data_IF_741568938755
#
_entry.id   IF_741568938755
#
_cell.length_a   1.000
_cell.length_b   1.000
_cell.length_c   1.000
_cell.angle_alpha   90.00
_cell.angle_beta   90.00
_cell.angle_gamma   90.00
#
_symmetry.space_group_name_H-M   'P 1'
#
loop_
_entity.id
_entity.type
_entity.pdbx_description
1 polymer ?
#
# COMPACT_ATOMS: atom_id res chain seq x y z
N UNK A 1 -3.67 -12.73 2.37
CA UNK A 1 -2.45 -13.26 1.22
C UNK A 1 -1.45 -12.69 1.19
N UNK A 2 -0.33 -14.14 0.96
CA UNK A 2 0.59 -14.16 1.39
C UNK A 2 2.04 -13.54 0.64
N UNK A 3 3.27 -13.18 0.73
CA UNK A 3 4.46 -13.07 0.20
C UNK A 3 5.14 -13.91 -0.95
N UNK A 4 5.28 -13.52 -1.69
CA UNK A 4 6.47 -14.39 -3.05
C UNK A 4 7.16 -14.31 -3.08
N UNK A 5 8.21 -15.14 -3.81
CA UNK A 5 9.13 -15.05 -3.96
C UNK A 5 9.70 -14.57 -5.43
N UNK A 6 10.38 -13.52 -5.35
CA UNK A 6 10.24 -12.48 -7.03
C UNK A 6 11.17 -13.60 -8.09
N UNK A 7 11.61 -15.06 -7.67
CA UNK A 7 12.64 -15.49 -7.90
C UNK A 7 11.84 -16.79 -8.61
N UNK A 8 11.08 -17.82 -7.19
CA UNK A 8 10.50 -18.76 -7.66
C UNK A 8 9.23 -18.63 -7.98
N UNK A 9 8.36 -17.68 -7.05
CA UNK A 9 7.12 -17.22 -7.16
C UNK A 9 6.26 -18.24 -6.26
N UNK A 10 7.51 -18.98 -5.06
CA UNK A 10 7.08 -19.71 -3.98
C UNK A 10 6.27 -18.54 -3.08
N UNK A 11 5.54 -19.69 -2.31
CA UNK A 11 4.94 -18.21 -0.91
C UNK A 11 5.33 -18.50 -0.03
N UNK A 12 5.73 -17.53 0.57
CA UNK A 12 6.97 -16.99 2.05
C UNK A 12 5.45 -16.53 2.97
N UNK A 13 6.02 -16.60 4.32
CA UNK A 13 5.51 -16.29 5.26
C UNK A 13 5.92 -14.51 5.50
N UNK A 14 7.26 -14.43 5.36
CA UNK A 14 7.83 -13.09 5.93
C UNK A 14 9.10 -13.18 4.87
N UNK A 15 8.79 -11.84 4.09
CA UNK A 15 10.09 -11.56 3.41
C UNK A 15 11.47 -10.92 3.96
N UNK A 16 11.20 -10.28 5.34
CA UNK A 16 12.36 -9.58 6.29
C UNK A 16 11.97 -10.00 7.27
N UNK A 17 12.89 -9.65 8.41
CA UNK A 17 13.32 -9.86 9.79
C UNK A 17 13.63 -8.47 10.23
N UNK A 18 13.44 -8.22 10.86
CA UNK A 18 13.75 -6.77 11.79
C UNK A 18 14.71 -7.07 12.91
N UNK A 19 15.48 -6.90 13.18
CA UNK A 19 16.30 -7.45 14.68
C UNK A 19 16.21 -5.79 15.56
N UNK A 20 16.44 -4.76 14.97
CA UNK A 20 16.51 -3.57 15.65
C UNK A 20 16.01 -2.59 14.37
N UNK A 21 15.68 -0.77 15.18
CA UNK A 21 15.34 -0.10 14.28
C UNK A 21 16.23 0.24 13.16
N UNK A 22 16.03 0.06 11.80
CA UNK A 22 16.95 0.01 10.62
C UNK A 22 18.33 -0.82 10.52
N UNK A 23 18.16 -1.84 11.52
CA UNK A 23 18.46 -3.35 10.57
C UNK A 23 17.42 -4.34 10.32
N UNK A 24 17.30 -4.53 9.09
CA UNK A 24 16.33 -5.45 8.43
C UNK A 24 17.87 -6.68 7.81
N UNK A 25 17.16 -7.74 8.00
CA UNK A 25 17.99 -9.16 7.07
C UNK A 25 16.53 -9.69 6.32
N UNK A 26 16.94 -9.51 5.08
CA UNK A 26 16.53 -10.44 3.72
C UNK A 26 15.97 -11.79 3.96
N UNK A 27 14.86 -12.50 4.18
CA UNK A 27 14.96 -13.76 4.01
C UNK A 27 15.66 -14.58 2.73
N UNK A 28 15.97 -15.86 3.34
CA UNK A 28 16.12 -16.83 1.90
C UNK A 28 14.90 -17.47 1.27
N UNK A 29 14.33 -17.61 0.58
CA UNK A 29 13.41 -18.87 0.08
C UNK A 29 13.85 -20.02 0.44
N UNK A 30 12.63 -21.45 0.78
CA UNK A 30 13.29 -22.30 1.34
C UNK A 30 13.45 -23.18 -0.09
N UNK A 31 12.63 -22.76 -1.16
CA UNK A 31 12.59 -23.39 -2.20
C UNK A 31 13.84 -23.34 -3.16
N UNK A 32 14.00 -22.09 -3.35
CA UNK A 32 15.23 -21.97 -4.17
C UNK A 32 16.81 -21.30 -3.80
N UNK A 33 16.90 -21.24 -2.30
CA UNK A 33 17.90 -20.99 -1.41
C UNK A 33 18.57 -19.23 -1.77
N UNK A 34 17.77 -18.51 -3.12
CA UNK A 34 18.08 -17.37 -2.98
C UNK A 34 17.38 -15.95 -2.02
N UNK A 35 17.77 -15.11 -1.99
CA UNK A 35 17.35 -13.81 -1.37
C UNK A 35 15.53 -13.53 -1.56
N UNK A 36 14.36 -13.82 -1.12
CA UNK A 36 13.33 -13.64 -1.37
C UNK A 36 12.66 -12.99 -2.40
N UNK A 37 13.17 -11.68 -2.13
CA UNK A 37 13.14 -10.13 -2.46
C UNK A 37 14.10 -9.44 -2.30
N UNK A 38 14.99 -9.04 -3.02
CA UNK A 38 16.34 -8.35 -2.61
C UNK A 38 15.93 -6.34 -2.99
N UNK A 39 14.68 -6.57 -3.44
CA UNK A 39 14.40 -4.81 -3.97
C UNK A 39 13.63 -3.85 -2.67
N UNK A 40 13.18 -5.05 -1.30
CA UNK A 40 12.89 -4.31 -0.14
C UNK A 40 13.60 -3.33 0.28
N UNK A 41 15.62 -3.29 0.15
CA UNK A 41 16.30 -2.69 0.58
C UNK A 41 16.58 -1.49 -0.56
N UNK A 42 16.06 -1.83 -1.31
CA UNK A 42 16.43 -0.58 -2.81
C UNK A 42 15.75 0.19 -2.67
N UNK A 43 15.93 1.60 -3.29
CA UNK A 43 15.05 2.72 -3.43
C UNK A 43 14.00 2.48 -4.46
N UNK A 44 13.05 2.83 -4.78
CA UNK A 44 11.63 2.70 -5.67
C UNK A 44 12.53 3.60 -6.59
N UNK A 45 13.25 4.27 -6.86
CA UNK A 45 13.95 4.59 -8.22
C UNK A 45 14.45 3.51 -8.96
N UNK A 46 15.16 2.62 -8.40
CA UNK A 46 15.61 1.44 -8.66
C UNK A 46 14.75 0.79 -9.41
N UNK A 47 13.80 0.26 -8.61
CA UNK A 47 12.56 -0.58 -8.94
C UNK A 47 11.37 -0.40 -10.37
N UNK A 48 11.79 1.22 -10.42
CA UNK A 48 11.27 2.18 -11.91
C UNK A 48 11.58 1.60 -12.78
N UNK A 49 13.38 1.76 -12.84
CA UNK A 49 13.85 1.23 -14.32
C UNK A 49 13.64 0.15 -14.17
N UNK A 50 14.15 -0.74 -13.35
CA UNK A 50 13.69 -2.57 -13.73
C UNK A 50 12.71 -2.82 -14.37
N UNK A 51 11.26 -1.96 -13.94
CA UNK A 51 10.32 -1.93 -14.76
C UNK A 51 10.05 -1.74 -15.81
N UNK A 52 10.72 -0.58 -16.15
CA UNK A 52 10.96 0.04 -17.53
C UNK A 52 11.73 -0.98 -18.67
N UNK A 53 13.04 -1.54 -18.02
CA UNK A 53 13.91 -2.13 -18.74
C UNK A 53 12.75 -4.36 -18.68
N UNK A 54 11.51 -3.92 -18.49
CA UNK A 54 10.83 -5.18 -18.20
C UNK A 54 11.34 -6.23 -17.68
N UNK A 55 11.95 -6.15 -16.57
CA UNK A 55 12.33 -7.31 -15.65
C UNK A 55 11.56 -7.82 -15.07
N UNK A 56 10.96 -9.57 -15.38
CA UNK A 56 10.00 -9.80 -14.62
C UNK A 56 10.23 -9.93 -13.00
N UNK A 57 11.24 -9.97 -12.64
CA UNK A 57 11.56 -9.87 -10.75
C UNK A 57 10.67 -8.78 -10.53
N UNK A 58 10.67 -7.41 -11.16
CA UNK A 58 10.41 -6.27 -10.57
C UNK A 58 9.09 -5.89 -10.57
N UNK A 59 8.20 -6.95 -11.62
CA UNK A 59 6.71 -6.84 -12.02
C UNK A 59 6.45 -8.02 -10.51
N UNK A 60 6.91 -9.08 -10.58
CA UNK A 60 6.73 -9.65 -9.37
C UNK A 60 6.53 -9.42 -7.78
N UNK A 61 7.63 -8.25 -7.77
CA UNK A 61 7.91 -7.64 -6.32
C UNK A 61 6.47 -6.73 -6.69
N UNK A 62 6.73 -5.80 -7.44
CA UNK A 62 5.35 -4.55 -7.41
C UNK A 62 3.63 -5.45 -7.12
N UNK A 63 4.05 -6.30 -8.35
CA UNK A 63 2.37 -7.17 -8.46
C UNK A 63 1.82 -7.77 -6.60
N UNK A 64 3.15 -8.73 -6.04
CA UNK A 64 2.12 -9.69 -4.95
C UNK A 64 3.40 -8.96 -3.39
N UNK A 65 4.25 -8.34 -3.87
CA UNK A 65 4.47 -7.38 -2.00
C UNK A 65 4.50 -6.47 -2.06
N UNK A 66 4.28 -5.21 -3.08
CA UNK A 66 3.72 -3.63 -3.09
C UNK A 66 2.27 -3.26 -3.08
N UNK A 67 1.90 -4.20 -4.38
CA UNK A 67 0.16 -3.75 -4.28
C UNK A 67 -0.54 -3.99 -2.90
N UNK A 68 0.01 -5.41 -2.27
CA UNK A 68 -0.88 -6.07 -0.59
C UNK A 68 -0.06 -5.20 0.31
N UNK A 69 0.78 -4.43 0.41
CA UNK A 69 1.02 -3.45 0.94
C UNK A 69 0.49 -2.28 1.12
N UNK A 70 0.36 -1.73 -0.50
CA UNK A 70 -0.10 -0.14 -0.53
C UNK A 70 -1.87 -0.34 -0.86
N UNK A 71 -2.63 -1.90 -0.98
CA UNK A 71 -4.04 -1.90 -0.71
C UNK A 71 -4.27 -1.59 0.36
N UNK A 72 -3.81 -2.15 1.44
CA UNK A 72 -3.91 -1.77 2.88
C UNK A 72 -3.93 -0.56 3.37
N UNK A 73 -2.88 0.43 2.97
CA UNK A 73 -2.57 2.07 3.32
C UNK A 73 -3.41 2.69 2.54
N UNK A 74 -4.41 1.85 1.09
CA UNK A 74 -5.54 3.17 0.53
C UNK A 74 -6.99 2.75 1.00
N UNK A 75 -7.05 1.42 1.71
CA UNK A 75 -7.90 1.10 2.29
C UNK A 75 -8.44 2.21 3.54
N UNK A 76 -7.56 2.26 4.12
CA UNK A 76 -7.30 3.10 5.56
C UNK A 76 -7.27 4.35 4.69
N UNK A 77 -6.98 4.60 3.89
CA UNK A 77 -6.59 6.28 3.16
C UNK A 77 -8.61 6.33 2.64
N UNK A 78 -8.89 5.86 2.12
CA UNK A 78 -10.40 5.79 1.50
C UNK A 78 -11.18 5.85 2.56
N UNK A 79 -10.87 4.76 3.99
CA UNK A 79 -12.03 5.39 4.95
C UNK A 79 -11.53 6.74 5.87
N UNK A 80 -11.04 7.68 5.57
CA UNK A 80 -10.70 9.08 6.28
C UNK A 80 -11.09 9.63 5.06
N UNK A 81 -10.77 9.44 4.38
CA UNK A 81 -11.50 10.43 2.94
C UNK A 81 -13.48 10.29 2.66
N UNK A 82 -13.82 9.12 2.70
CA UNK A 82 -15.15 8.71 3.32
C UNK A 82 -15.83 9.39 4.22
N UNK A 83 -14.91 9.77 5.28
CA UNK A 83 -15.46 10.00 7.07
C UNK A 83 -15.29 11.60 6.55
N UNK A 84 -14.57 12.12 5.37
CA UNK A 84 -14.46 13.58 5.83
C UNK A 84 -15.76 14.05 4.48
N UNK A 85 -15.79 13.26 3.78
CA UNK A 85 -17.04 13.50 2.66
C UNK A 85 -18.49 13.00 3.59
N UNK A 86 -18.18 13.02 4.01
CA UNK A 86 -20.06 12.80 5.52
C UNK A 86 -19.88 13.92 6.07
N UNK A 87 -18.50 14.29 6.84
CA UNK A 87 -18.89 15.67 7.56
C UNK A 87 -18.93 16.85 6.19
N UNK A 88 -18.48 17.12 5.19
CA UNK A 88 -18.63 17.82 4.16
C UNK A 88 -20.07 18.45 4.04
N UNK A 89 -20.69 16.98 3.88
CA UNK A 89 -22.17 16.77 3.44
C UNK A 89 -23.12 16.82 4.75
N UNK A 90 -22.77 16.76 5.91
CA UNK A 90 -23.33 16.76 6.71
C UNK A 90 -23.34 18.45 7.44
N UNK A 91 -22.29 19.19 7.21
CA UNK A 91 -22.18 20.53 7.20
C UNK A 91 -22.66 21.17 6.33
N UNK A 92 -22.69 21.15 4.83
CA UNK A 92 -23.54 21.61 3.58
C UNK A 92 -25.12 21.39 3.54
N UNK A 93 -25.78 20.35 4.36
CA UNK A 93 -26.87 20.55 4.73
C UNK A 93 -27.65 21.43 5.61
N UNK A 94 -26.45 21.15 6.70
CA UNK A 94 -27.15 22.03 8.03
C UNK A 94 -26.84 23.87 7.81
N UNK A 95 -26.62 24.15 6.85
CA UNK A 95 -25.90 25.47 6.40
C UNK A 95 -27.31 25.59 5.27
N UNK A 96 -27.76 24.69 4.22
CA UNK A 96 -29.24 24.97 3.57
C UNK A 96 -30.35 25.39 3.96
N UNK A 97 -30.14 24.52 4.83
CA UNK A 97 -31.44 24.39 6.62
C UNK A 97 -31.45 25.85 7.28
N UNK A 98 -30.20 26.02 7.74
CA UNK A 98 -30.22 27.64 8.38
C UNK A 98 -30.81 28.89 7.49
N UNK A 99 -30.46 28.86 6.29
CA UNK A 99 -30.51 29.59 5.58
C UNK A 99 -32.02 30.07 4.83
N UNK A 100 -32.97 28.12 4.95
CA UNK A 100 -34.02 28.55 4.76
C UNK A 100 -34.95 28.98 5.88
N UNK A 101 -34.44 28.58 6.89
CA UNK A 101 -34.69 29.06 8.34
C UNK A 101 -34.76 30.56 7.92
N UNK A 102 -33.72 30.99 7.91
CA UNK A 102 -33.54 32.22 8.01
C UNK A 102 -34.64 33.14 6.86
N UNK A 103 -34.67 32.48 5.73
CA UNK A 103 -35.88 32.72 4.82
C UNK A 103 -37.22 32.41 5.39
N UNK A 104 -37.49 32.00 6.36
CA UNK A 104 -39.06 31.64 6.63
C UNK A 104 -39.05 32.20 7.54
N UNK A 105 -38.46 33.14 8.29
CA UNK A 105 -38.70 33.75 9.33
C UNK A 105 -38.88 34.75 9.17
N UNK A 106 -40.53 35.89 9.16
CA UNK A 106 -40.30 36.91 8.63
C UNK A 106 -39.85 38.24 9.98
#
# INVERSE_FOLDING_TARGET
MGYRCIQCGFNIKTLYLQYSPGNIRLMKCENCKAVADEYIECEITIIIIDLILHKPKAYRHLLYNVINQETLKFQGLLWKLAAIFLLFDACIHSYHLMEFYYFLMP
#
